data_IF_875605811644
#
_entry.id   IF_875605811644
#
_cell.length_a   1.000
_cell.length_b   1.000
_cell.length_c   1.000
_cell.angle_alpha   90.00
_cell.angle_beta   90.00
_cell.angle_gamma   90.00
#
_symmetry.space_group_name_H-M   'P 1'
#
loop_
_entity.id
_entity.type
_entity.pdbx_description
1 polymer ?
#
# COMPACT_ATOMS: atom_id res chain seq x y z
N UNK A 1 18.95 -19.77 -27.84
CA UNK A 1 18.44 -18.87 -27.45
C UNK A 1 17.27 -20.23 -27.48
N UNK A 2 17.41 -20.82 -26.20
CA UNK A 2 16.02 -22.11 -25.79
C UNK A 2 14.67 -21.43 -26.87
N UNK A 3 13.45 -22.63 -27.76
CA UNK A 3 12.54 -21.94 -27.85
C UNK A 3 11.74 -22.52 -26.86
N UNK A 4 11.96 -23.06 -25.31
CA UNK A 4 10.90 -23.25 -24.70
C UNK A 4 11.08 -21.43 -23.56
N UNK A 5 11.92 -20.76 -24.39
CA UNK A 5 11.59 -19.11 -23.49
C UNK A 5 10.76 -18.29 -23.91
N UNK A 6 10.71 -18.80 -25.38
CA UNK A 6 10.17 -17.89 -26.23
C UNK A 6 8.39 -18.11 -25.75
N UNK A 7 8.11 -19.15 -26.23
CA UNK A 7 6.86 -19.98 -25.91
C UNK A 7 6.02 -19.20 -24.23
N UNK A 8 7.36 -19.68 -23.51
CA UNK A 8 6.73 -19.16 -21.85
C UNK A 8 6.49 -18.11 -22.03
N UNK A 9 7.22 -16.86 -22.68
CA UNK A 9 7.07 -15.54 -22.93
C UNK A 9 5.71 -15.05 -23.36
N UNK A 10 5.15 -15.60 -24.13
CA UNK A 10 4.09 -15.72 -25.30
C UNK A 10 3.29 -16.02 -24.59
N UNK A 11 3.18 -16.93 -23.65
CA UNK A 11 2.21 -17.77 -22.75
C UNK A 11 1.83 -16.35 -21.61
N UNK A 12 2.61 -16.21 -20.74
CA UNK A 12 2.43 -15.33 -19.93
C UNK A 12 2.21 -13.65 -20.55
N UNK A 13 2.39 -13.82 -21.37
CA UNK A 13 1.60 -12.08 -22.26
C UNK A 13 0.34 -12.51 -22.58
N UNK A 14 -0.05 -13.71 -22.47
CA UNK A 14 -1.33 -14.15 -23.12
C UNK A 14 -2.32 -14.64 -21.33
N UNK A 15 -1.91 -14.87 -20.61
CA UNK A 15 -2.47 -14.68 -19.19
C UNK A 15 -2.21 -13.58 -18.87
N UNK A 16 -1.38 -12.87 -18.68
CA UNK A 16 -1.64 -11.32 -18.05
C UNK A 16 -2.46 -10.32 -19.29
N UNK A 17 -3.36 -10.76 -20.54
CA UNK A 17 -4.04 -10.31 -21.08
C UNK A 17 -5.39 -10.31 -21.21
N UNK A 18 -5.54 -12.07 -20.56
CA UNK A 18 -7.16 -12.67 -20.90
C UNK A 18 -7.19 -13.35 -19.52
N UNK A 19 -6.49 -13.77 -18.85
CA UNK A 19 -6.37 -14.34 -17.78
C UNK A 19 -6.36 -13.78 -16.14
N UNK A 20 -6.78 -12.26 -16.22
CA UNK A 20 -6.74 -11.62 -14.89
C UNK A 20 -7.76 -12.14 -14.15
N UNK A 21 -7.26 -12.64 -12.64
CA UNK A 21 -7.56 -12.74 -11.80
C UNK A 21 -8.99 -11.96 -10.95
N UNK A 22 -10.37 -12.17 -10.81
CA UNK A 22 -11.50 -11.12 -10.66
C UNK A 22 -11.14 -10.31 -8.80
N UNK A 23 -10.41 -10.69 -8.14
CA UNK A 23 -10.02 -10.22 -7.15
C UNK A 23 -8.92 -9.92 -6.90
N UNK A 24 -7.96 -9.25 -7.97
CA UNK A 24 -6.90 -8.06 -7.80
C UNK A 24 -6.95 -6.56 -7.71
N UNK A 25 -8.65 -6.36 -7.76
CA UNK A 25 -9.15 -5.00 -6.53
C UNK A 25 -9.96 -5.41 -5.33
N UNK A 26 -9.63 -4.40 -4.53
CA UNK A 26 -11.51 -4.63 -3.29
C UNK A 26 -12.73 -4.23 -4.49
N UNK A 27 -13.37 -4.79 -4.05
CA UNK A 27 -14.59 -5.25 -4.87
C UNK A 27 -15.70 -3.57 -4.30
N UNK A 28 -14.80 -3.02 -3.49
CA UNK A 28 -15.76 -1.69 -3.09
C UNK A 28 -14.56 -0.66 -1.87
N UNK A 29 -15.01 0.44 -1.81
CA UNK A 29 -14.32 1.37 -1.31
C UNK A 29 -13.64 0.81 0.41
N UNK A 30 -12.36 1.10 0.45
CA UNK A 30 -11.81 0.46 1.31
C UNK A 30 -11.97 1.97 2.70
N UNK A 31 -12.71 0.82 3.81
CA UNK A 31 -12.97 2.28 4.75
C UNK A 31 -11.62 2.72 5.35
N UNK A 32 -11.71 3.87 5.49
CA UNK A 32 -10.78 4.77 6.34
C UNK A 32 -11.61 5.13 7.62
N UNK A 33 -10.56 4.82 8.69
CA UNK A 33 -10.85 4.84 9.99
C UNK A 33 -10.03 6.50 10.58
N UNK A 34 -10.94 7.11 10.90
CA UNK A 34 -10.22 8.05 11.80
C UNK A 34 -9.55 8.62 12.94
N UNK A 35 -8.88 9.32 12.83
CA UNK A 35 -7.22 8.82 13.95
C UNK A 35 -7.29 10.39 14.91
N UNK A 36 -7.35 10.29 16.30
CA UNK A 36 -7.85 11.52 16.61
C UNK A 36 -6.22 11.20 17.44
N UNK A 37 -5.65 12.40 17.92
CA UNK A 37 -4.66 13.09 18.85
C UNK A 37 -4.40 12.00 20.23
N UNK A 38 -6.01 11.85 20.58
CA UNK A 38 -6.17 10.63 22.21
C UNK A 38 -5.88 9.74 21.70
N UNK A 39 -6.35 9.26 20.47
CA UNK A 39 -6.43 7.57 20.42
C UNK A 39 -5.02 7.19 20.22
N UNK A 40 -3.93 8.39 19.44
CA UNK A 40 -2.72 8.13 19.57
C UNK A 40 -1.79 8.15 20.73
N UNK A 41 -2.31 8.88 21.17
CA UNK A 41 -1.55 9.33 22.58
C UNK A 41 -2.06 8.13 23.93
N UNK A 42 -2.99 7.44 23.67
CA UNK A 42 -3.17 6.64 24.66
C UNK A 42 -2.84 4.75 23.89
N UNK A 43 -2.54 4.89 22.58
CA UNK A 43 -2.18 3.51 22.30
C UNK A 43 -0.66 3.06 22.72
N UNK A 44 -0.68 2.09 22.74
CA UNK A 44 0.58 1.26 23.77
C UNK A 44 2.03 1.33 22.71
N UNK A 45 3.29 1.57 23.45
CA UNK A 45 5.08 1.42 22.34
C UNK A 45 4.45 0.51 21.38
N UNK A 46 5.17 0.73 20.05
CA UNK A 46 5.25 -0.48 19.64
C UNK A 46 4.20 -0.63 18.47
N UNK A 47 3.31 1.05 18.44
CA UNK A 47 1.88 0.65 17.46
C UNK A 47 2.19 1.17 16.33
N UNK A 48 1.92 1.13 14.82
CA UNK A 48 1.72 1.55 13.51
C UNK A 48 0.63 1.87 13.19
N UNK A 49 0.15 2.92 12.80
CA UNK A 49 -0.49 3.26 12.00
C UNK A 49 -0.60 3.79 10.53
N UNK A 50 -0.82 3.37 9.46
CA UNK A 50 -0.92 3.35 8.07
C UNK A 50 -1.83 4.71 7.88
N UNK A 51 -1.00 5.68 7.07
CA UNK A 51 -2.05 6.61 6.97
C UNK A 51 -2.29 7.08 5.27
N UNK A 52 -2.16 6.45 4.68
CA UNK A 52 -2.03 6.29 2.92
C UNK A 52 -0.84 6.59 2.60
N UNK A 53 -0.52 5.84 1.30
CA UNK A 53 0.24 5.28 0.57
C UNK A 53 1.50 4.90 0.94
N UNK A 54 2.89 5.63 1.12
CA UNK A 54 3.98 5.16 2.20
C UNK A 54 3.80 6.06 3.46
N UNK A 55 3.08 6.50 4.00
CA UNK A 55 3.15 7.29 5.27
C UNK A 55 2.71 6.60 6.07
N UNK A 56 3.79 6.42 7.17
CA UNK A 56 3.63 5.43 8.57
C UNK A 56 4.04 5.99 9.43
N UNK A 57 2.92 6.01 10.08
CA UNK A 57 3.30 6.96 11.96
C UNK A 57 3.55 5.62 12.82
N UNK A 58 4.54 5.91 13.17
CA UNK A 58 5.04 4.63 14.53
C UNK A 58 5.02 5.09 15.83
N UNK A 59 4.80 4.66 16.60
CA UNK A 59 4.76 4.82 18.34
C UNK A 59 5.59 4.11 18.79
N UNK A 60 6.98 4.61 19.08
CA UNK A 60 8.59 3.81 19.50
C UNK A 60 8.60 4.48 21.02
N UNK A 61 8.30 3.38 22.01
CA UNK A 61 9.14 3.89 22.88
C UNK A 61 8.69 5.53 23.29
N UNK A 62 7.64 5.84 23.56
CA UNK A 62 6.84 7.39 23.68
C UNK A 62 7.28 8.44 22.84
N UNK A 63 7.63 8.12 21.64
CA UNK A 63 8.23 8.79 20.68
C UNK A 63 7.34 8.59 19.15
N UNK A 64 6.96 9.36 19.04
CA UNK A 64 6.66 9.49 17.21
C UNK A 64 7.48 9.46 16.16
N UNK A 65 7.26 8.61 15.43
CA UNK A 65 8.40 8.25 13.73
C UNK A 65 7.15 8.53 12.35
N UNK A 66 7.71 9.11 12.00
CA UNK A 66 6.61 9.47 10.47
C UNK A 66 7.62 9.29 9.26
N UNK A 67 7.05 8.44 8.91
CA UNK A 67 8.47 8.28 6.85
C UNK A 67 7.55 8.77 5.73
N UNK A 68 7.90 9.35 5.11
CA UNK A 68 7.50 9.83 3.45
C UNK A 68 6.00 9.99 4.24
N UNK A 69 6.17 11.73 4.55
CA UNK A 69 5.03 11.90 4.95
C UNK A 69 4.48 12.81 3.15
N UNK A 70 3.62 12.36 3.44
CA UNK A 70 2.30 12.59 1.91
C UNK A 70 0.80 12.88 1.97
N UNK A 71 0.43 14.21 2.37
CA UNK A 71 -0.66 14.46 2.84
C UNK A 71 -1.22 15.38 1.71
N UNK A 72 -0.98 15.75 0.59
CA UNK A 72 -1.50 16.07 -0.63
C UNK A 72 -1.80 15.17 -1.28
N UNK A 73 -3.45 15.98 -2.19
CA UNK A 73 -3.86 14.91 -2.87
C UNK A 73 -3.09 14.22 -4.09
N UNK A 74 -2.10 14.80 -4.80
CA UNK A 74 -0.79 14.56 -5.95
C UNK A 74 0.51 13.93 -5.39
N UNK A 75 0.91 13.23 -5.86
CA UNK A 75 2.20 12.71 -5.32
C UNK A 75 3.45 13.31 -6.41
N UNK A 76 2.61 14.41 -7.80
CA UNK A 76 3.49 14.20 -9.05
C UNK A 76 4.37 15.57 -8.88
N UNK A 77 5.07 16.07 -9.36
CA UNK A 77 5.72 17.75 -9.69
C UNK A 77 4.56 18.52 -10.60
N UNK A 78 4.62 19.91 -10.47
CA UNK A 78 4.04 20.35 -11.37
C UNK A 78 5.04 20.97 -12.74
#
# INVERSE_FOLDING_TARGET
MKPASLLRTLRIFWDQAFNKPKDTRPAGEIPVQPLSRQQLLAAPNNTVYRLGHSTVLLKLRDQFWLTDPVFAERSSPV
#
